data_IF_625057705308
#
_entry.id   IF_625057705308
#
_cell.length_a   1.000
_cell.length_b   1.000
_cell.length_c   1.000
_cell.angle_alpha   90.00
_cell.angle_beta   90.00
_cell.angle_gamma   90.00
#
_symmetry.space_group_name_H-M   'P 1'
#
loop_
_entity.id
_entity.type
_entity.pdbx_description
1 polymer ?
#
# COMPACT_ATOMS: atom_id res chain seq x y z
N UNK A 1 5.48 7.90 -4.57
CA UNK A 1 4.95 7.12 -3.43
C UNK A 1 4.96 7.67 -2.02
N UNK A 2 3.95 8.04 -1.02
CA UNK A 2 4.23 8.83 -0.46
C UNK A 2 4.31 8.01 1.16
N UNK A 3 5.36 8.21 1.88
CA UNK A 3 5.29 6.83 3.13
C UNK A 3 4.48 7.84 4.21
N UNK A 4 3.73 7.15 4.77
CA UNK A 4 2.76 7.82 5.44
C UNK A 4 3.57 7.02 6.62
N UNK A 5 4.29 7.81 8.12
CA UNK A 5 4.96 6.66 9.34
C UNK A 5 3.62 7.48 10.79
N UNK A 6 3.40 8.53 10.30
CA UNK A 6 2.52 9.21 11.60
C UNK A 6 1.32 9.81 11.49
N UNK A 7 0.53 10.13 12.30
CA UNK A 7 -0.62 11.03 11.71
C UNK A 7 -0.36 12.25 11.21
N UNK A 8 0.92 12.82 11.76
CA UNK A 8 1.77 14.01 11.10
C UNK A 8 1.78 13.96 9.52
N UNK A 9 2.06 12.77 9.18
CA UNK A 9 2.58 12.46 7.79
C UNK A 9 0.89 12.54 6.86
N UNK A 10 -0.27 12.12 7.56
CA UNK A 10 -1.26 12.28 7.00
C UNK A 10 -1.89 14.22 6.70
N UNK A 11 -1.68 14.63 7.50
CA UNK A 11 -1.68 16.34 7.74
C UNK A 11 -0.83 17.06 6.67
N UNK A 12 0.52 16.85 6.40
CA UNK A 12 1.08 17.50 5.75
C UNK A 12 1.32 16.64 4.09
N UNK A 13 0.83 15.64 3.88
CA UNK A 13 0.25 15.40 2.61
C UNK A 13 -1.08 15.38 1.91
N UNK A 14 -1.58 16.67 2.78
CA UNK A 14 -2.78 17.06 1.87
C UNK A 14 -3.48 15.98 1.17
N UNK A 15 -3.91 15.01 1.22
CA UNK A 15 -4.48 14.28 0.75
C UNK A 15 -5.61 14.45 0.42
N UNK A 16 -6.46 14.00 -1.04
CA UNK A 16 -7.87 13.76 -1.18
C UNK A 16 -8.69 13.52 0.19
N UNK A 17 -9.92 14.33 0.48
CA UNK A 17 -10.86 14.00 1.56
C UNK A 17 -11.43 12.39 1.87
N UNK A 18 -11.54 12.06 0.16
CA UNK A 18 -11.66 10.17 0.46
C UNK A 18 -10.48 9.38 0.99
N UNK A 19 -9.31 9.72 0.50
CA UNK A 19 -8.44 8.72 0.97
C UNK A 19 -7.77 9.44 2.64
N UNK A 20 -8.22 10.30 3.38
CA UNK A 20 -8.08 10.94 4.51
C UNK A 20 -8.28 9.48 5.62
N UNK A 21 -9.85 9.34 5.19
CA UNK A 21 -10.00 8.06 6.26
C UNK A 21 -9.67 6.74 6.09
N UNK A 22 -9.61 6.08 4.87
CA UNK A 22 -8.76 4.57 4.80
C UNK A 22 -7.38 4.95 5.12
N UNK A 23 -6.53 6.32 4.79
CA UNK A 23 -5.33 6.54 5.52
C UNK A 23 -5.38 5.96 6.60
N UNK A 24 -6.16 6.99 7.56
CA UNK A 24 -6.19 7.20 8.91
C UNK A 24 -6.55 6.08 9.33
N UNK A 25 -7.57 5.24 9.15
CA UNK A 25 -7.68 3.39 9.47
C UNK A 25 -6.80 2.90 9.72
N UNK A 26 -5.89 2.66 8.27
CA UNK A 26 -4.40 1.82 8.19
C UNK A 26 -3.89 2.04 9.16
N UNK A 27 -3.08 3.30 9.20
CA UNK A 27 -2.23 3.82 9.98
C UNK A 27 -2.45 3.18 11.20
N UNK A 28 -3.77 3.50 11.86
CA UNK A 28 -4.05 3.54 13.50
C UNK A 28 -3.96 1.79 13.34
N UNK A 29 -4.17 1.09 12.74
CA UNK A 29 -3.98 -0.62 12.89
C UNK A 29 -2.87 -0.68 12.69
N UNK A 30 -1.82 -0.07 12.08
CA UNK A 30 -0.24 -0.22 12.22
C UNK A 30 -0.01 -0.15 13.72
N UNK A 31 -0.38 1.18 14.29
CA UNK A 31 0.24 1.69 15.34
C UNK A 31 -0.39 0.97 16.66
N UNK A 32 -1.46 0.32 16.24
CA UNK A 32 -2.39 -0.18 17.36
C UNK A 32 -1.67 -1.61 17.46
N UNK A 33 -1.30 -2.44 16.46
CA UNK A 33 -0.26 -3.39 17.20
C UNK A 33 1.19 -3.01 17.59
N UNK A 34 1.53 -2.08 17.73
CA UNK A 34 2.71 -2.53 18.69
C UNK A 34 2.95 -1.10 19.50
N UNK A 35 3.15 -1.33 20.79
CA UNK A 35 3.70 -0.40 22.10
C UNK A 35 4.48 0.52 21.77
N UNK A 36 5.66 0.42 21.30
CA UNK A 36 6.89 0.84 20.56
C UNK A 36 6.87 1.33 19.30
N UNK A 37 5.93 1.80 18.60
CA UNK A 37 6.16 2.09 16.99
C UNK A 37 7.38 2.08 16.71
N UNK A 38 8.01 1.74 15.82
CA UNK A 38 9.14 2.07 14.76
C UNK A 38 8.90 1.85 13.37
N UNK A 39 8.25 3.19 12.42
CA UNK A 39 8.18 2.97 11.04
C UNK A 39 9.14 1.87 10.28
N UNK A 40 10.71 1.92 10.84
CA UNK A 40 11.75 1.11 9.88
C UNK A 40 11.90 -0.25 10.23
N UNK A 41 11.52 -0.89 11.82
CA UNK A 41 11.18 -2.15 12.17
C UNK A 41 9.47 -2.35 11.80
N UNK A 42 8.94 -2.08 11.89
CA UNK A 42 7.66 -2.78 11.34
C UNK A 42 7.00 -2.55 10.36
N UNK A 43 7.38 -1.55 9.85
CA UNK A 43 6.83 -1.25 7.92
C UNK A 43 6.13 0.18 9.01
N UNK A 44 5.31 0.68 7.57
CA UNK A 44 4.65 1.84 7.41
C UNK A 44 3.32 1.71 6.48
N UNK A 45 2.47 2.86 5.96
CA UNK A 45 1.67 2.96 5.29
C UNK A 45 2.03 3.62 4.26
N UNK A 46 2.40 3.24 3.01
CA UNK A 46 2.66 3.81 1.29
C UNK A 46 1.17 4.16 0.65
N UNK A 47 0.77 5.23 0.34
CA UNK A 47 0.11 5.84 -0.94
C UNK A 47 1.08 6.13 -2.15
N UNK A 48 -0.31 5.18 -3.21
CA UNK A 48 0.35 5.27 -4.53
C UNK A 48 -0.14 6.89 -4.88
N UNK A 49 0.69 7.15 -6.00
CA UNK A 49 0.05 8.98 -6.30
C UNK A 49 0.11 9.13 -8.27
N UNK A 50 0.00 9.56 -8.38
CA UNK A 50 -0.37 10.04 -10.02
C UNK A 50 0.89 10.36 -10.46
N UNK A 51 1.94 10.46 -9.49
CA UNK A 51 3.23 10.71 -10.46
C UNK A 51 4.00 9.50 -10.31
N UNK A 52 3.72 7.92 -9.59
CA UNK A 52 4.04 7.09 -9.31
C UNK A 52 3.76 5.99 -10.86
N UNK A 53 4.81 5.52 -11.34
CA UNK A 53 4.75 4.55 -12.37
C UNK A 53 5.38 3.07 -11.74
N UNK A 54 5.19 1.51 -12.45
CA UNK A 54 5.54 0.66 -11.84
C UNK A 54 7.26 0.39 -12.08
N UNK A 55 8.14 1.69 -12.67
CA UNK A 55 9.06 1.68 -12.38
C UNK A 55 9.79 2.44 -11.09
N UNK A 56 9.02 3.13 -10.71
CA UNK A 56 9.09 4.26 -9.58
C UNK A 56 8.52 3.54 -8.21
N UNK A 57 7.80 2.43 -8.34
CA UNK A 57 7.01 1.99 -7.50
C UNK A 57 7.87 0.45 -7.08
N UNK A 58 8.61 0.12 -7.90
CA UNK A 58 9.79 -0.81 -8.00
C UNK A 58 10.94 -0.42 -7.22
N UNK A 59 11.50 0.57 -7.90
CA UNK A 59 12.60 1.46 -6.94
C UNK A 59 11.99 1.19 -5.58
N UNK A 60 10.55 1.97 -4.85
CA UNK A 60 10.32 2.09 -3.95
C UNK A 60 10.36 0.81 -3.01
N UNK A 61 10.01 0.07 -3.80
CA UNK A 61 9.05 -1.34 -3.39
C UNK A 61 10.82 -2.21 -3.44
N UNK A 62 11.58 -2.39 -3.36
CA UNK A 62 12.81 -3.08 -4.01
C UNK A 62 12.71 -4.26 -4.98
N UNK A 63 11.56 -4.61 -5.49
CA UNK A 63 11.16 -5.08 -6.49
C UNK A 63 10.39 -4.62 -7.21
N UNK A 64 9.96 -4.67 -8.81
CA UNK A 64 9.07 -4.25 -9.97
C UNK A 64 7.38 -4.59 -9.26
N UNK A 65 6.55 -4.00 -9.47
CA UNK A 65 5.38 -4.22 -8.91
C UNK A 65 4.67 -5.27 -9.29
N UNK A 66 4.92 -6.11 -10.09
CA UNK A 66 3.90 -7.07 -10.90
C UNK A 66 5.19 -8.94 -9.99
N UNK A 67 6.22 -8.40 -9.08
CA UNK A 67 7.06 -9.36 -8.93
C UNK A 67 7.18 -9.72 -7.10
N UNK A 68 6.08 -8.52 -6.41
CA UNK A 68 5.86 -8.46 -5.09
C UNK A 68 4.81 -9.59 -4.80
N UNK A 69 5.32 -10.58 -3.88
CA UNK A 69 4.03 -11.20 -3.15
C UNK A 69 3.80 -9.96 -2.22
N UNK A 70 1.93 -10.31 -2.48
CA UNK A 70 1.06 -9.30 -1.77
C UNK A 70 0.99 -10.66 -0.93
N UNK A 71 0.44 -10.29 0.70
CA UNK A 71 0.07 -11.17 1.71
C UNK A 71 -1.76 -11.47 1.39
N UNK A 72 -2.15 -10.41 0.87
CA UNK A 72 -3.79 -9.89 0.67
C UNK A 72 -3.94 -8.28 -0.10
N UNK A 73 -5.00 -8.03 -0.47
CA UNK A 73 -5.36 -7.61 -1.50
C UNK A 73 -6.74 -7.15 -0.81
N UNK A 74 -7.55 -6.18 -0.43
CA UNK A 74 -9.13 -5.42 -0.15
C UNK A 74 -9.06 -4.66 -1.47
N UNK A 75 -10.35 -4.11 -1.62
CA UNK A 75 -10.80 -3.10 -2.10
C UNK A 75 -11.88 -2.48 -1.19
N UNK A 76 -11.70 -1.37 -0.81
CA UNK A 76 -12.29 -0.28 0.21
C UNK A 76 -13.26 0.44 -1.19
N UNK A 77 -14.99 -0.27 -1.33
CA UNK A 77 -15.68 0.35 -2.05
C UNK A 77 -15.92 2.17 -1.46
N UNK A 78 -16.12 2.38 -0.40
CA UNK A 78 -16.85 3.52 0.05
C UNK A 78 -15.64 4.33 -0.32
N UNK A 79 -14.36 3.96 -0.42
CA UNK A 79 -13.00 4.89 -0.76
C UNK A 79 -12.63 4.94 -2.15
N UNK A 80 -12.99 4.30 -3.43
CA UNK A 80 -12.69 3.70 -4.28
C UNK A 80 -10.92 3.45 -4.39
N UNK A 81 -10.50 2.40 -3.14
CA UNK A 81 -9.07 2.65 -3.03
C UNK A 81 -8.89 1.00 -3.15
N UNK A 82 -7.66 0.20 -3.33
CA UNK A 82 -7.72 -0.87 -2.86
C UNK A 82 -6.74 -0.77 -1.61
N UNK A 83 -6.47 -1.66 -0.89
CA UNK A 83 -5.35 -2.20 0.15
C UNK A 83 -4.52 -3.18 -0.21
N UNK A 84 -2.91 -2.96 0.26
CA UNK A 84 -2.24 -4.27 -0.46
C UNK A 84 -1.54 -4.80 0.65
N UNK A 85 -1.03 -5.72 1.34
CA UNK A 85 0.47 -5.93 2.33
C UNK A 85 1.17 -6.41 1.47
N UNK A 86 2.22 -5.56 1.98
CA UNK A 86 3.73 -6.48 1.22
C UNK A 86 4.83 -6.66 2.92
N UNK A 87 4.65 -7.79 2.63
CA UNK A 87 5.79 -8.52 4.27
C UNK A 87 7.43 -8.70 3.90
N UNK A 88 8.04 -7.89 4.52
CA UNK A 88 10.07 -7.54 3.73
C UNK A 88 10.36 -8.77 4.67
N UNK A 89 9.70 -8.90 6.42
CA UNK A 89 10.01 -9.66 7.21
C UNK A 89 9.05 -10.03 8.01
N UNK A 90 9.09 -10.94 9.34
CA UNK A 90 8.21 -11.13 9.94
C UNK A 90 7.63 -10.10 10.75
N UNK A 91 8.19 -8.85 10.93
CA UNK A 91 7.80 -7.98 11.79
C UNK A 91 7.49 -6.43 11.31
N UNK A 92 7.93 -6.44 10.12
CA UNK A 92 7.81 -5.53 8.65
C UNK A 92 7.27 -5.50 7.52
N UNK A 93 6.15 -4.94 8.05
CA UNK A 93 4.76 -5.08 6.77
C UNK A 93 4.84 -3.82 6.43
N UNK A 94 4.61 -3.46 5.30
CA UNK A 94 4.12 -2.23 4.00
C UNK A 94 2.91 -2.35 3.77
N UNK A 95 1.79 -1.71 4.26
CA UNK A 95 0.79 -1.52 3.83
C UNK A 95 0.43 -0.62 2.90
N UNK A 96 -0.01 -0.98 1.29
CA UNK A 96 -0.05 0.11 0.74
C UNK A 96 -1.42 0.32 -0.23
N UNK A 97 -1.75 1.61 0.44
CA UNK A 97 -3.06 2.25 -0.31
C UNK A 97 -2.98 3.02 -1.93
N UNK A 98 -3.65 2.53 -2.22
CA UNK A 98 -3.88 2.49 -4.17
C UNK A 98 -5.12 3.13 -4.21
N UNK A 99 -5.21 4.59 -4.76
CA UNK A 99 -6.43 4.93 -5.45
C UNK A 99 -6.87 4.41 -6.53
N UNK A 100 -7.98 3.86 -6.35
CA UNK A 100 -8.96 3.18 -8.08
C UNK A 100 -8.90 4.61 -8.85
N UNK A 101 -8.11 4.73 -9.68
CA UNK A 101 -8.55 6.85 -10.57
C UNK A 101 -8.34 6.25 -11.76
N UNK A 102 -9.07 6.93 -12.55
CA UNK A 102 -8.71 7.23 -14.04
C UNK A 102 -6.94 7.19 -14.65
N UNK A 103 -6.32 7.77 -13.89
CA UNK A 103 -4.53 8.12 -13.86
C UNK A 103 -3.92 6.46 -13.41
N UNK A 104 -4.37 5.94 -12.65
CA UNK A 104 -4.03 4.65 -12.07
C UNK A 104 -3.53 3.94 -13.28
N UNK A 105 -2.19 3.20 -13.58
CA UNK A 105 -1.46 2.26 -14.88
C UNK A 105 -2.00 1.54 -14.21
N UNK A 106 -2.93 1.00 -15.91
CA UNK A 106 -3.39 -0.12 -16.27
C UNK A 106 -3.02 -2.09 -15.36
N UNK A 107 -1.60 -2.21 -15.67
CA UNK A 107 -1.39 -3.24 -15.49
C UNK A 107 -0.97 -3.19 -13.82
N UNK A 108 -1.11 -2.38 -12.91
CA UNK A 108 -1.43 -1.93 -11.43
C UNK A 108 -2.48 -2.34 -11.37
N UNK A 109 -3.48 -1.90 -11.76
CA UNK A 109 -4.85 -2.23 -11.60
C UNK A 109 -4.96 -3.64 -11.65
N UNK A 110 -4.91 -4.15 -12.81
CA UNK A 110 -5.19 -5.26 -13.19
C UNK A 110 -4.38 -6.08 -12.55
N UNK A 111 -3.03 -6.22 -11.83
CA UNK A 111 -2.66 -7.37 -10.71
C UNK A 111 -2.94 -7.25 -9.94
N UNK A 112 -3.78 -6.13 -9.07
CA UNK A 112 -4.18 -6.28 -7.58
C UNK A 112 -5.66 -6.88 -7.73
N UNK A 113 -6.62 -6.61 -9.19
CA UNK A 113 -7.91 -7.17 -8.99
C UNK A 113 -7.59 -8.65 -9.85
N UNK A 114 -6.43 -9.33 -9.89
CA UNK A 114 -5.87 -10.52 -10.07
C UNK A 114 -5.48 -11.38 -8.37
N UNK A 115 -4.80 -10.80 -7.77
CA UNK A 115 -5.02 -11.08 -6.39
C UNK A 115 -6.38 -11.10 -5.33
N UNK A 116 -7.05 -10.18 -5.60
CA UNK A 116 -8.57 -9.75 -4.88
C UNK A 116 -9.26 -10.89 -5.63
N UNK A 117 -8.95 -11.69 -6.81
CA UNK A 117 -9.91 -12.87 -7.32
C UNK A 117 -8.94 -13.99 -7.05
N UNK A 118 -8.10 -14.14 -6.19
CA UNK A 118 -7.17 -15.41 -5.93
C UNK A 118 -6.52 -15.80 -7.02
N UNK A 119 -6.64 -15.07 -8.00
CA UNK A 119 -5.89 -16.01 -9.41
C UNK A 119 -4.52 -15.06 -9.74
N UNK A 120 -3.44 -14.25 -8.58
CA UNK A 120 -2.52 -14.09 -8.60
C UNK A 120 -1.76 -15.49 -8.67
N UNK A 121 -1.01 -15.43 -9.45
CA UNK A 121 0.42 -16.24 -9.46
C UNK A 121 1.62 -16.09 -8.19
N UNK A 122 1.50 -16.64 -7.38
CA UNK A 122 2.49 -16.53 -6.45
C UNK A 122 4.05 -15.81 -6.87
N UNK A 123 4.92 -14.89 -6.43
CA UNK A 123 5.68 -14.80 -6.54
C UNK A 123 7.11 -15.70 -5.95
N UNK A 124 7.71 -15.96 -6.80
CA UNK A 124 8.96 -16.59 -6.42
C UNK A 124 9.52 -15.93 -5.35
N UNK A 125 9.32 -16.65 -4.39
CA UNK A 125 10.08 -16.85 -3.07
C UNK A 125 11.29 -16.54 -3.63
N UNK A 126 11.73 -15.28 -2.27
CA UNK A 126 13.32 -14.65 -2.39
C UNK A 126 14.44 -16.05 -2.21
#
# INVERSE_FOLDING_TARGET
>A
MISIRSPGDIERARLPPHLVAPASKHLQHILDAYINYDPNDHGHLALVTPKDTDASLGLSLGRKWRENGFEGVEYDVAHRCFVAVILRNNEHAITILVPDEPWLDPAIRHRLLLELAGDAHPAPLP
#
